data_IF_000420050470
#
_entry.id   IF_000420050470
#
_cell.length_a   1.000
_cell.length_b   1.000
_cell.length_c   1.000
_cell.angle_alpha   90.00
_cell.angle_beta   90.00
_cell.angle_gamma   90.00
#
_symmetry.space_group_name_H-M   'P 1'
#
loop_
_entity.id
_entity.type
_entity.pdbx_description
1 polymer ?
#
# COMPACT_ATOMS: atom_id res chain seq x y z
N UNK A 1 -57.93 -9.26 3.87
CA UNK A 1 -56.68 -10.11 3.99
C UNK A 1 -57.05 -11.82 3.63
N UNK A 2 -58.22 -12.22 3.86
CA UNK A 2 -58.42 -13.78 4.01
C UNK A 2 -58.07 -14.12 2.42
N UNK A 3 -58.38 -13.64 1.48
CA UNK A 3 -57.82 -13.26 -0.53
C UNK A 3 -57.43 -13.79 -0.42
N UNK A 4 -55.53 -12.98 0.19
CA UNK A 4 -54.53 -13.11 0.00
C UNK A 4 -53.68 -14.13 0.18
N UNK A 5 -53.42 -14.83 1.55
CA UNK A 5 -53.89 -16.00 2.27
C UNK A 5 -54.24 -17.26 1.42
N UNK A 6 -55.51 -17.26 0.85
CA UNK A 6 -55.68 -18.61 -0.05
C UNK A 6 -55.01 -18.16 -1.39
N UNK A 7 -54.50 -17.15 -2.09
CA UNK A 7 -53.17 -17.58 -3.04
C UNK A 7 -52.28 -18.46 -2.43
N UNK A 8 -51.65 -17.20 -1.64
CA UNK A 8 -50.50 -17.61 -1.16
C UNK A 8 -50.28 -19.28 -0.31
N UNK A 9 -51.32 -19.80 -0.10
CA UNK A 9 -51.60 -21.30 -0.62
C UNK A 9 -51.68 -22.12 -1.33
N UNK A 10 -52.50 -21.61 -2.36
CA UNK A 10 -53.06 -22.36 -3.58
C UNK A 10 -51.27 -22.49 -4.32
N UNK A 11 -50.57 -21.21 -4.15
CA UNK A 11 -49.11 -21.52 -5.37
C UNK A 11 -47.85 -22.06 -4.12
N UNK A 12 -48.29 -22.37 -3.24
CA UNK A 12 -47.73 -22.94 -1.97
C UNK A 12 -47.74 -24.72 -2.27
N UNK A 13 -49.18 -25.02 -2.32
CA UNK A 13 -49.69 -26.38 -3.09
C UNK A 13 -48.97 -26.86 -4.05
N UNK A 14 -49.00 -25.57 -5.34
CA UNK A 14 -48.67 -25.96 -6.63
C UNK A 14 -47.43 -26.20 -6.88
N UNK A 15 -46.31 -25.94 -6.06
CA UNK A 15 -44.98 -25.77 -5.73
C UNK A 15 -44.95 -27.62 -5.19
N UNK A 16 -45.67 -27.92 -3.99
CA UNK A 16 -45.55 -29.29 -3.87
C UNK A 16 -45.97 -30.72 -4.64
N UNK A 17 -46.79 -30.24 -5.10
CA UNK A 17 -47.43 -31.41 -6.56
C UNK A 17 -46.48 -31.68 -7.44
N UNK A 18 -45.44 -31.13 -7.91
CA UNK A 18 -44.13 -31.33 -8.91
C UNK A 18 -43.36 -32.65 -8.54
N UNK A 19 -43.46 -33.82 -8.44
CA UNK A 19 -42.79 -34.49 -8.72
C UNK A 19 -41.68 -35.41 -7.57
N UNK A 20 -42.48 -35.97 -6.75
CA UNK A 20 -41.25 -36.55 -6.00
C UNK A 20 -40.35 -37.08 -6.65
N UNK A 21 -38.85 -36.30 -6.16
CA UNK A 21 -37.86 -37.40 -6.73
C UNK A 21 -37.40 -38.00 -5.72
N UNK A 22 -37.25 -39.40 -6.15
CA UNK A 22 -36.99 -40.61 -5.21
C UNK A 22 -36.24 -40.71 -4.37
N UNK A 23 -36.20 -41.08 -3.06
CA UNK A 23 -35.45 -40.88 -1.65
C UNK A 23 -34.66 -41.71 -1.50
N UNK A 24 -33.60 -41.60 -2.83
CA UNK A 24 -32.21 -42.12 -2.89
C UNK A 24 -31.24 -41.86 -1.44
N UNK A 25 -31.65 -42.52 -0.54
CA UNK A 25 -30.32 -42.89 0.70
C UNK A 25 -29.32 -41.86 -0.04
N UNK A 26 -28.39 -40.60 0.56
CA UNK A 26 -27.11 -40.07 0.00
C UNK A 26 -25.96 -41.50 0.67
N UNK A 27 -25.82 -41.74 -0.66
CA UNK A 27 -24.67 -43.06 -0.83
C UNK A 27 -23.42 -41.91 0.01
N UNK A 28 -22.48 -43.23 0.74
CA UNK A 28 -21.72 -42.00 1.76
C UNK A 28 -20.70 -42.10 0.56
N UNK A 29 -20.61 -40.82 -0.08
CA UNK A 29 -19.23 -40.16 -1.05
C UNK A 29 -17.84 -41.00 0.13
N UNK A 30 -17.30 -41.82 -0.92
CA UNK A 30 -15.88 -42.38 0.01
C UNK A 30 -15.24 -40.91 -0.18
N UNK A 31 -14.12 -40.97 0.74
CA UNK A 31 -13.14 -40.01 1.18
C UNK A 31 -12.38 -39.80 -0.28
N UNK A 32 -12.49 -39.22 -1.17
CA UNK A 32 -11.47 -38.83 -2.43
C UNK A 32 -9.47 -38.18 -1.53
N UNK A 33 -9.26 -38.49 -2.20
CA UNK A 33 -8.08 -37.72 -1.60
C UNK A 33 -7.79 -36.24 -2.23
N UNK A 34 -7.22 -35.34 -1.01
CA UNK A 34 -7.29 -33.79 -1.02
C UNK A 34 -6.77 -33.40 -2.75
N UNK A 35 -7.53 -32.91 -3.50
CA UNK A 35 -6.33 -31.82 -4.69
C UNK A 35 -6.26 -30.49 -4.15
N UNK A 36 -5.93 -30.02 -3.14
CA UNK A 36 -5.38 -29.18 -2.25
C UNK A 36 -3.68 -28.99 -2.49
N UNK A 37 -3.47 -27.64 -3.57
CA UNK A 37 -2.20 -27.75 -3.55
C UNK A 37 -1.77 -26.39 -3.08
N UNK A 38 0.01 -26.45 -2.42
CA UNK A 38 0.69 -25.04 -2.28
C UNK A 38 -0.04 -24.24 -2.96
N UNK A 39 -0.16 -22.85 -2.30
CA UNK A 39 -0.50 -21.54 -3.02
C UNK A 39 0.85 -21.19 -3.84
N UNK A 40 -0.01 -21.12 -5.06
CA UNK A 40 0.91 -20.43 -6.27
C UNK A 40 1.26 -18.90 -5.68
N UNK A 41 2.63 -18.43 -6.15
CA UNK A 41 2.82 -17.07 -6.41
C UNK A 41 1.74 -15.99 -6.34
N UNK A 42 0.72 -16.47 -7.63
CA UNK A 42 -0.20 -15.45 -7.73
C UNK A 42 -1.47 -15.83 -7.31
N UNK A 43 -1.53 -16.41 -6.40
CA UNK A 43 -2.52 -16.64 -5.24
C UNK A 43 -2.08 -16.01 -3.66
N UNK A 44 -0.51 -15.90 -3.79
CA UNK A 44 -0.30 -15.23 -2.68
C UNK A 44 -0.49 -13.37 -2.92
N UNK A 45 -0.22 -13.15 -4.19
CA UNK A 45 -0.47 -11.81 -4.54
C UNK A 45 -1.90 -11.24 -4.51
N UNK A 46 -3.06 -12.18 -5.19
CA UNK A 46 -4.30 -11.95 -5.11
C UNK A 46 -5.11 -12.27 -3.92
N UNK A 47 -4.36 -13.31 -2.67
CA UNK A 47 -5.76 -13.58 -1.71
C UNK A 47 -4.75 -13.36 -0.42
N UNK A 48 -3.37 -13.17 -0.62
CA UNK A 48 -2.78 -12.39 0.44
C UNK A 48 -2.94 -11.28 1.32
N UNK A 49 -3.23 -11.39 2.95
CA UNK A 49 -3.78 -10.32 3.29
C UNK A 49 -2.17 -9.61 3.25
N UNK A 50 -2.03 -8.40 3.64
CA UNK A 50 -1.18 -7.26 3.91
C UNK A 50 -1.17 -6.92 4.75
N UNK A 51 0.01 -6.54 5.97
CA UNK A 51 -0.03 -5.35 6.92
C UNK A 51 1.29 -4.85 6.15
N UNK A 52 1.20 -3.54 6.15
CA UNK A 52 1.77 -2.76 5.83
C UNK A 52 2.26 -1.31 6.26
N UNK A 53 3.58 -0.49 6.18
CA UNK A 53 3.76 1.13 6.80
C UNK A 53 4.15 1.62 5.25
N UNK A 54 3.58 3.02 5.33
CA UNK A 54 4.28 4.17 4.20
C UNK A 54 5.77 4.20 5.05
N UNK A 55 6.76 4.45 4.77
CA UNK A 55 7.87 4.53 4.93
C UNK A 55 7.87 6.08 4.55
N UNK A 56 7.43 7.18 4.75
CA UNK A 56 7.42 8.77 4.09
C UNK A 56 8.68 9.69 4.74
N UNK A 57 9.06 10.63 4.43
CA UNK A 57 9.58 11.46 4.58
C UNK A 57 11.46 10.69 3.89
N UNK A 58 11.21 9.98 3.95
CA UNK A 58 12.62 10.01 3.25
C UNK A 58 12.93 9.97 1.69
N UNK A 59 12.50 10.05 0.10
CA UNK A 59 12.85 10.48 -0.91
C UNK A 59 11.48 11.62 -0.84
N UNK A 60 10.78 11.75 -0.09
CA UNK A 60 9.81 13.19 -0.45
C UNK A 60 9.53 13.77 0.97
N UNK A 61 9.86 14.61 0.93
CA UNK A 61 9.73 15.17 2.63
C UNK A 61 8.57 16.16 3.06
N UNK A 62 8.51 15.63 3.77
CA UNK A 62 6.97 16.40 4.67
C UNK A 62 7.66 17.06 6.05
N UNK A 63 7.72 18.46 6.20
CA UNK A 63 8.12 19.28 6.90
C UNK A 63 7.55 18.58 8.58
N UNK A 64 6.44 18.08 8.26
CA UNK A 64 6.04 17.86 9.83
C UNK A 64 6.30 16.30 10.61
N UNK A 65 6.85 15.61 9.59
CA UNK A 65 7.48 14.19 9.58
C UNK A 65 9.47 14.51 9.65
N UNK A 66 10.02 15.01 9.11
CA UNK A 66 11.25 15.45 8.92
C UNK A 66 11.82 16.98 9.07
N UNK A 67 11.23 17.54 9.84
CA UNK A 67 11.32 19.32 9.91
C UNK A 67 12.96 19.80 9.60
N UNK A 68 13.73 18.72 9.97
CA UNK A 68 15.25 19.19 10.14
C UNK A 68 15.62 19.20 9.26
N UNK A 69 14.91 18.48 7.80
CA UNK A 69 15.46 19.15 6.57
C UNK A 69 15.06 20.20 6.23
N UNK A 70 14.32 21.06 6.58
CA UNK A 70 14.08 22.47 6.23
C UNK A 70 15.01 23.38 6.89
N UNK A 71 15.86 24.05 6.53
CA UNK A 71 16.80 25.13 6.86
C UNK A 71 16.09 26.70 7.20
N UNK A 72 16.73 27.40 8.16
CA UNK A 72 16.13 27.89 8.42
C UNK A 72 15.46 29.36 7.24
N UNK A 73 15.99 29.23 6.68
CA UNK A 73 15.18 30.21 5.30
C UNK A 73 14.10 29.64 4.44
N UNK A 74 13.89 28.50 4.68
CA UNK A 74 12.30 27.59 3.87
C UNK A 74 11.81 28.23 4.46
N UNK A 75 10.57 28.49 3.82
CA UNK A 75 9.28 29.98 3.83
C UNK A 75 8.37 28.54 3.35
N UNK A 76 8.36 27.41 2.94
CA UNK A 76 7.17 26.23 2.64
C UNK A 76 7.29 25.31 3.69
N UNK A 77 6.68 24.24 3.19
CA UNK A 77 6.42 23.44 3.85
C UNK A 77 6.73 21.24 2.95
N UNK A 78 6.99 21.67 1.88
CA UNK A 78 7.58 20.90 0.63
C UNK A 78 8.48 20.50 0.24
N UNK A 79 8.62 19.35 -0.53
CA UNK A 79 10.41 19.31 -0.75
C UNK A 79 10.81 20.00 -1.02
N UNK A 80 10.33 20.94 -2.56
CA UNK A 80 10.87 22.40 -3.38
C UNK A 80 11.41 23.30 -2.11
N UNK A 81 10.55 23.94 -1.75
CA UNK A 81 10.98 24.92 -0.84
C UNK A 81 12.21 24.12 0.38
N UNK A 82 12.27 23.01 0.42
CA UNK A 82 12.97 22.21 1.39
C UNK A 82 14.73 22.27 0.60
N UNK A 83 14.73 22.05 -0.38
CA UNK A 83 16.23 21.88 -1.43
C UNK A 83 16.11 23.13 -1.61
N UNK A 84 14.77 24.03 -2.40
CA UNK A 84 15.45 25.59 -2.96
C UNK A 84 16.12 26.40 -1.53
N UNK A 85 15.97 26.61 -0.75
CA UNK A 85 16.50 27.31 0.71
C UNK A 85 17.77 26.64 1.18
N UNK A 86 17.49 24.97 0.78
CA UNK A 86 18.81 24.48 0.91
C UNK A 86 20.33 24.71 0.03
N UNK A 87 19.54 24.51 -0.84
CA UNK A 87 20.61 24.95 -2.51
C UNK A 87 21.16 26.73 -2.17
N UNK A 88 20.25 27.38 -1.62
CA UNK A 88 20.58 28.83 -1.66
C UNK A 88 21.36 29.34 -0.08
N UNK A 89 21.11 28.85 0.87
CA UNK A 89 21.76 28.87 2.11
C UNK A 89 23.14 27.78 2.23
N UNK A 90 23.41 26.90 1.54
CA UNK A 90 24.38 26.09 1.63
C UNK A 90 25.08 25.77 0.47
N UNK A 91 24.40 25.99 -0.48
CA UNK A 91 25.44 25.87 -2.03
C UNK A 91 24.57 24.08 -2.53
N UNK A 92 25.16 24.23 -3.29
CA UNK A 92 24.53 22.94 -4.47
C UNK A 92 25.35 21.62 -3.70
N UNK A 93 26.33 21.75 -3.15
CA UNK A 93 26.89 20.45 -2.84
C UNK A 93 26.65 20.22 -0.89
N UNK A 94 26.51 21.64 -0.47
CA UNK A 94 26.26 21.60 0.67
C UNK A 94 24.78 20.62 1.24
N UNK A 95 23.86 21.42 -0.06
CA UNK A 95 22.58 21.14 0.13
C UNK A 95 22.23 19.31 -0.26
N UNK A 96 23.27 18.71 -1.56
CA UNK A 96 23.42 16.95 -1.73
C UNK A 96 24.50 16.54 -0.22
N UNK A 97 25.00 17.06 0.26
CA UNK A 97 25.60 15.83 1.41
C UNK A 97 24.36 16.47 2.45
N UNK A 98 23.24 17.09 3.00
CA UNK A 98 22.76 17.20 3.76
C UNK A 98 21.90 15.68 3.35
N UNK A 99 21.14 15.69 2.03
CA UNK A 99 19.76 14.68 1.60
C UNK A 99 20.52 13.42 1.29
N UNK A 100 21.82 13.29 0.92
CA UNK A 100 22.31 12.17 0.91
C UNK A 100 22.61 11.69 2.69
N UNK A 101 23.00 12.40 3.57
CA UNK A 101 22.99 12.09 4.66
C UNK A 101 21.29 11.89 5.64
N UNK A 102 20.46 12.16 5.56
CA UNK A 102 19.21 12.13 5.59
C UNK A 102 18.94 10.15 4.52
N UNK A 103 18.69 10.59 4.05
CA UNK A 103 18.90 9.08 2.99
C UNK A 103 18.95 7.84 3.29
N UNK A 104 20.64 8.34 3.96
CA UNK A 104 21.51 7.12 4.75
C UNK A 104 20.75 6.67 6.21
N UNK A 105 20.23 7.74 6.74
CA UNK A 105 20.02 7.86 7.91
C UNK A 105 18.63 7.53 8.27
N UNK A 106 17.94 7.38 7.38
CA UNK A 106 15.88 8.03 7.81
C UNK A 106 15.42 6.30 7.85
N UNK A 107 16.04 5.20 7.87
CA UNK A 107 15.06 3.84 8.17
C UNK A 107 16.77 3.16 8.32
N UNK A 108 16.89 2.54 9.64
CA UNK A 108 18.06 1.71 10.24
C UNK A 108 17.94 0.00 9.92
N UNK A 109 18.44 -0.61 10.17
CA UNK A 109 18.53 -1.95 9.69
C UNK A 109 17.51 -2.41 11.05
N UNK A 110 17.77 -1.49 12.13
CA UNK A 110 16.83 -2.16 13.26
C UNK A 110 15.70 -1.99 13.22
N UNK A 111 14.89 -0.67 12.25
CA UNK A 111 13.89 -0.29 12.28
C UNK A 111 12.97 -1.69 10.95
N UNK A 112 14.11 -1.93 10.59
CA UNK A 112 13.65 -3.35 9.25
C UNK A 112 13.47 -4.30 10.25
N UNK A 113 14.14 -4.71 10.67
CA UNK A 113 13.91 -5.64 12.09
C UNK A 113 12.91 -5.64 12.99
N UNK A 114 12.30 -4.78 13.48
CA UNK A 114 11.73 -4.27 14.03
C UNK A 114 10.43 -4.56 13.48
N UNK A 115 9.67 -3.66 12.23
CA UNK A 115 8.93 -4.12 11.49
C UNK A 115 8.49 -5.54 10.69
N UNK A 116 9.56 -6.41 10.76
CA UNK A 116 9.62 -7.81 10.33
C UNK A 116 8.80 -8.57 11.70
N UNK A 117 9.52 -8.68 12.50
CA UNK A 117 9.63 -9.21 13.92
C UNK A 117 8.61 -8.78 14.88
N UNK A 118 8.51 -7.59 15.20
CA UNK A 118 7.26 -7.22 16.11
C UNK A 118 5.97 -6.75 15.34
N UNK A 119 5.85 -6.12 14.67
CA UNK A 119 4.59 -5.12 13.60
C UNK A 119 4.32 -5.94 12.69
N UNK A 120 5.25 -7.18 12.71
CA UNK A 120 4.35 -8.59 11.20
C UNK A 120 4.63 -7.75 9.81
N UNK A 121 4.77 -6.16 9.89
CA UNK A 121 4.70 -5.48 8.20
C UNK A 121 5.12 -7.05 7.55
N UNK A 122 4.21 -6.83 6.08
CA UNK A 122 4.45 -7.80 5.21
C UNK A 122 4.89 -6.99 3.62
N UNK A 123 4.42 -5.64 4.12
CA UNK A 123 4.97 -4.97 2.52
C UNK A 123 5.08 -3.16 3.03
N UNK A 124 5.93 -2.63 2.56
CA UNK A 124 5.97 -1.10 2.64
C UNK A 124 5.48 -0.28 1.26
N UNK A 125 5.02 0.87 1.38
CA UNK A 125 4.51 1.82 0.32
C UNK A 125 6.05 2.58 0.94
N UNK A 126 6.69 2.97 -0.30
CA UNK A 126 8.00 4.13 -0.38
C UNK A 126 7.91 5.22 -1.09
N UNK A 127 7.33 6.41 -0.83
CA UNK A 127 6.87 7.59 -1.58
C UNK A 127 8.13 7.87 -2.47
N UNK A 128 8.23 8.06 -3.60
CA UNK A 128 9.26 8.73 -4.57
C UNK A 128 8.78 9.46 -5.54
N UNK A 129 9.45 10.73 -5.84
CA UNK A 129 9.33 12.21 -6.32
C UNK A 129 10.37 11.62 -7.31
N UNK A 130 9.63 12.54 -8.67
CA UNK A 130 10.63 12.25 -10.00
C UNK A 130 11.88 13.00 -9.97
N UNK A 131 11.82 14.00 -8.86
CA UNK A 131 12.98 15.03 -8.96
C UNK A 131 14.28 13.90 -7.99
N UNK A 132 13.70 12.89 -7.61
CA UNK A 132 15.06 11.85 -7.08
C UNK A 132 15.43 10.99 -8.04
N UNK A 133 15.17 10.80 -9.16
CA UNK A 133 15.43 10.26 -10.36
C UNK A 133 16.84 10.72 -11.11
N UNK A 134 17.15 11.89 -10.45
CA UNK A 134 18.37 12.70 -10.69
C UNK A 134 17.81 13.96 -12.08
N UNK A 135 19.24 14.40 -12.25
CA UNK A 135 18.80 16.03 -12.81
C UNK A 135 17.95 15.97 -13.99
N UNK A 136 18.24 14.84 -15.06
CA UNK A 136 17.53 14.55 -16.35
C UNK A 136 15.75 14.57 -16.00
N UNK A 137 15.24 13.84 -14.99
CA UNK A 137 14.02 14.35 -14.92
C UNK A 137 13.61 15.16 -14.20
N UNK A 138 14.21 16.04 -14.02
CA UNK A 138 14.07 17.54 -13.30
C UNK A 138 13.83 18.74 -14.42
N UNK A 139 14.14 18.16 -15.91
CA UNK A 139 14.42 19.31 -17.11
C UNK A 139 12.76 19.81 -17.28
N UNK A 140 13.05 21.33 -17.63
CA UNK A 140 11.19 21.81 -18.02
C UNK A 140 10.47 21.59 -16.73
N UNK A 141 10.74 21.58 -15.03
CA UNK A 141 9.95 21.06 -14.15
C UNK A 141 10.75 22.37 -13.25
N UNK A 142 9.97 22.71 -12.14
CA UNK A 142 10.21 23.53 -10.89
C UNK A 142 11.57 23.06 -10.15
N UNK A 143 11.99 21.77 -10.64
CA UNK A 143 12.98 21.24 -9.62
C UNK A 143 14.44 21.10 -10.34
N UNK A 144 13.99 21.81 -11.51
CA UNK A 144 15.37 21.87 -12.83
C UNK A 144 16.57 22.44 -12.04
N UNK A 145 16.42 23.40 -11.47
CA UNK A 145 17.43 24.40 -11.00
C UNK A 145 18.69 23.86 -9.82
N UNK A 146 17.84 22.21 -9.17
CA UNK A 146 17.97 22.06 -7.70
C UNK A 146 17.77 20.34 -8.46
N UNK A 147 17.88 20.31 -9.21
CA UNK A 147 17.78 18.30 -9.83
C UNK A 147 19.11 17.54 -9.20
N UNK A 148 20.41 18.34 -9.02
CA UNK A 148 21.38 17.55 -9.08
C UNK A 148 21.86 17.39 -7.95
N UNK A 149 20.86 18.11 -6.90
CA UNK A 149 20.67 17.75 -5.49
C UNK A 149 20.54 16.56 -5.04
#
# INVERSE_FOLDING_TARGET
MKKFLSKAKAAFEELTDSDSPSSQKPTPKANQPSTISPPTALDLLRYRFHWGTNLGSIFVLEKWLSGSMFVGSSSGDHELAAVTAAVNELGLEGARAKWEAHWRNAVSDLDFQWLVREARCTSIRLPIGYFTLGEEWCRGTEFENVGAV
#
